data_IF_905896438757
#
_entry.id   IF_905896438757
#
_cell.length_a   1.000
_cell.length_b   1.000
_cell.length_c   1.000
_cell.angle_alpha   90.00
_cell.angle_beta   90.00
_cell.angle_gamma   90.00
#
_symmetry.space_group_name_H-M   'P 1'
#
loop_
_entity.id
_entity.type
_entity.pdbx_description
1 polymer ?
#
# COMPACT_ATOMS: atom_id res chain seq x y z
N UNK A 1 -10.39 -4.67 -25.18
CA UNK A 1 -8.57 -4.64 -24.86
C UNK A 1 -8.49 -4.49 -23.52
N UNK A 2 -8.02 -5.74 -23.26
CA UNK A 2 -7.43 -5.52 -21.57
C UNK A 2 -5.64 -5.02 -21.78
N UNK A 3 -5.47 -4.66 -20.75
CA UNK A 3 -4.33 -3.44 -20.39
C UNK A 3 -3.66 -4.26 -18.84
N UNK A 4 -3.08 -5.26 -19.57
CA UNK A 4 -2.07 -5.10 -18.07
C UNK A 4 -1.43 -4.29 -17.34
N UNK A 5 -1.39 -4.15 -16.49
CA UNK A 5 -0.33 -2.76 -15.51
C UNK A 5 0.77 -2.87 -14.67
N UNK A 6 0.36 -4.54 -14.05
CA UNK A 6 1.41 -4.51 -12.90
C UNK A 6 1.26 -6.20 -13.12
N UNK A 7 2.42 -6.89 -12.78
CA UNK A 7 2.71 -8.39 -12.37
C UNK A 7 3.29 -8.05 -11.52
N UNK A 8 2.88 -9.21 -10.07
CA UNK A 8 3.97 -9.03 -9.16
C UNK A 8 3.70 -11.19 -8.98
N UNK A 9 5.13 -11.73 -8.13
CA UNK A 9 5.29 -13.27 -7.99
C UNK A 9 5.18 -13.21 -6.49
N UNK A 10 4.43 -14.14 -6.06
CA UNK A 10 4.68 -14.32 -4.44
C UNK A 10 5.92 -14.49 -4.28
N UNK A 11 6.52 -13.93 -3.26
CA UNK A 11 8.15 -14.29 -3.06
C UNK A 11 8.51 -15.82 -2.21
N UNK A 12 7.15 -16.39 -1.70
CA UNK A 12 6.95 -17.98 -0.88
C UNK A 12 6.61 -19.24 -1.67
N UNK A 13 5.55 -18.65 -2.83
CA UNK A 13 5.35 -19.30 -4.11
C UNK A 13 5.13 -18.73 -5.46
N UNK A 14 5.81 -19.36 -5.99
CA UNK A 14 6.25 -18.67 -7.13
C UNK A 14 5.03 -19.14 -8.62
N UNK A 15 4.42 -19.85 -7.93
CA UNK A 15 2.97 -20.27 -8.52
C UNK A 15 1.88 -19.55 -8.60
N UNK A 16 1.97 -18.34 -7.38
CA UNK A 16 1.16 -17.55 -6.97
C UNK A 16 1.58 -16.22 -7.55
N UNK A 17 0.64 -15.58 -8.63
CA UNK A 17 0.91 -14.45 -9.41
C UNK A 17 -0.35 -13.98 -9.21
N UNK A 18 -0.37 -12.53 -9.31
CA UNK A 18 -1.23 -11.47 -9.13
C UNK A 18 -0.86 -10.71 -10.39
N UNK A 19 -1.86 -10.29 -10.85
CA UNK A 19 -2.43 -9.20 -12.48
C UNK A 19 -3.21 -8.29 -11.86
N UNK A 20 -2.51 -6.91 -12.14
CA UNK A 20 -3.59 -6.08 -12.10
C UNK A 20 -4.17 -5.55 -13.30
N UNK A 21 -4.83 -5.05 -14.39
CA UNK A 21 -5.46 -4.76 -15.20
C UNK A 21 -6.10 -4.06 -15.53
N UNK A 22 -6.39 -3.10 -15.97
CA UNK A 22 -7.91 -2.11 -16.67
C UNK A 22 -8.54 -2.80 -16.90
N UNK A 23 -9.73 -2.30 -16.49
CA UNK A 23 -11.10 -2.79 -16.26
C UNK A 23 -11.75 -4.25 -16.10
N UNK A 24 -10.52 -4.94 -16.41
CA UNK A 24 -10.79 -6.35 -15.90
C UNK A 24 -10.25 -6.46 -14.09
N UNK A 25 -9.94 -5.35 -13.66
CA UNK A 25 -9.71 -5.87 -12.03
C UNK A 25 -8.36 -6.63 -11.57
N UNK A 26 -8.44 -7.05 -10.80
CA UNK A 26 -6.91 -7.95 -10.04
C UNK A 26 -7.22 -9.57 -10.39
N UNK A 27 -6.31 -10.27 -11.21
CA UNK A 27 -6.52 -11.69 -11.66
C UNK A 27 -5.57 -12.18 -10.71
N UNK A 28 -5.61 -13.62 -10.18
CA UNK A 28 -4.76 -14.43 -9.43
C UNK A 28 -4.87 -15.65 -10.21
N UNK A 29 -3.34 -16.07 -10.40
CA UNK A 29 -2.61 -17.12 -10.63
C UNK A 29 -3.13 -18.11 -9.67
N UNK A 30 -3.08 -19.42 -9.22
CA UNK A 30 -2.78 -20.05 -7.67
C UNK A 30 -3.13 -21.52 -8.44
N UNK A 31 -1.98 -21.92 -8.46
CA UNK A 31 -1.90 -24.04 -8.31
C UNK A 31 -1.98 -23.99 -9.67
N UNK A 32 -2.06 -22.82 -11.07
CA UNK A 32 -2.51 -23.48 -12.65
C UNK A 32 -3.91 -22.75 -12.93
N UNK A 33 -4.64 -22.47 -12.03
CA UNK A 33 -5.53 -21.76 -11.78
C UNK A 33 -6.05 -20.35 -11.76
N UNK A 34 -6.51 -20.02 -12.76
CA UNK A 34 -7.08 -18.50 -13.03
C UNK A 34 -8.11 -18.08 -11.93
N UNK A 35 -8.17 -17.13 -11.26
CA UNK A 35 -9.28 -16.06 -10.68
C UNK A 35 -9.26 -14.88 -10.87
N UNK A 36 -10.39 -14.15 -11.08
CA UNK A 36 -11.08 -12.90 -10.99
C UNK A 36 -11.47 -12.49 -9.84
N UNK A 37 -10.67 -11.13 -9.25
CA UNK A 37 -11.24 -10.62 -8.40
C UNK A 37 -11.47 -9.69 -8.52
N UNK A 38 -12.47 -9.31 -7.60
CA UNK A 38 -13.74 -8.04 -7.86
C UNK A 38 -14.40 -7.76 -6.55
N UNK A 39 -15.51 -7.18 -6.77
CA UNK A 39 -16.46 -7.04 -5.67
C UNK A 39 -17.12 -7.91 -4.70
N UNK A 40 -16.93 -8.98 -4.91
CA UNK A 40 -17.44 -10.50 -4.56
C UNK A 40 -16.33 -10.70 -3.35
N UNK A 41 -14.60 -10.30 -3.54
CA UNK A 41 -14.10 -10.01 -2.97
C UNK A 41 -13.28 -8.92 -2.00
N UNK A 42 -14.44 -8.03 -2.04
CA UNK A 42 -13.98 -6.52 -1.27
C UNK A 42 -13.26 -5.59 -1.82
N UNK A 43 -13.32 -5.45 -3.44
CA UNK A 43 -12.55 -4.52 -4.31
C UNK A 43 -13.85 -4.34 -4.67
N UNK A 44 -14.23 -3.03 -3.80
CA UNK A 44 -15.36 -2.62 -4.64
C UNK A 44 -15.23 -1.52 -6.17
N UNK A 45 -16.35 -1.89 -6.47
CA UNK A 45 -16.21 -0.95 -8.24
C UNK A 45 -16.20 0.84 -7.83
N UNK A 46 -15.70 1.03 -8.96
CA UNK A 46 -15.95 2.55 -8.66
C UNK A 46 -17.22 3.51 -8.87
N UNK A 47 -17.53 4.52 -8.75
CA UNK A 47 -18.80 5.41 -8.55
C UNK A 47 -19.09 5.33 -10.07
N UNK A 48 -18.45 4.94 -11.49
CA UNK A 48 -18.65 4.62 -12.58
C UNK A 48 -18.66 3.43 -13.15
N UNK A 49 -18.93 2.04 -11.70
CA UNK A 49 -19.04 1.24 -11.99
C UNK A 49 -18.25 0.02 -12.38
N UNK A 50 -17.04 0.75 -12.86
CA UNK A 50 -15.85 -0.01 -13.18
C UNK A 50 -14.77 -0.42 -12.01
N UNK A 51 -13.99 -1.51 -12.53
CA UNK A 51 -13.11 -2.09 -11.36
C UNK A 51 -11.93 -1.87 -12.04
N UNK A 52 -11.19 -0.79 -12.39
CA UNK A 52 -9.69 -0.72 -12.60
C UNK A 52 -8.78 -0.89 -11.34
N UNK A 53 -7.60 -1.93 -11.61
CA UNK A 53 -7.02 -2.14 -10.91
C UNK A 53 -5.72 -1.92 -11.63
N UNK A 54 -4.90 -0.70 -10.82
CA UNK A 54 -3.34 -0.40 -11.77
C UNK A 54 -2.57 -1.25 -10.68
N UNK A 55 -2.52 -1.34 -9.66
CA UNK A 55 -1.06 -1.59 -8.68
C UNK A 55 -1.50 -2.70 -8.08
N UNK A 56 -0.40 -4.05 -7.75
CA UNK A 56 -0.44 -4.43 -6.53
C UNK A 56 0.79 -5.11 -6.58
N UNK A 57 0.91 -4.76 -4.88
CA UNK A 57 1.69 -5.30 -4.16
C UNK A 57 1.98 -6.34 -3.35
N UNK A 58 2.90 -7.45 -3.25
CA UNK A 58 3.11 -8.20 -1.81
C UNK A 58 3.75 -7.68 -0.62
N UNK A 59 3.34 -7.51 0.18
CA UNK A 59 4.36 -7.27 1.64
C UNK A 59 5.88 -8.71 1.44
N UNK A 60 6.82 -8.16 1.45
CA UNK A 60 7.99 -9.18 1.21
C UNK A 60 8.17 -9.31 2.40
N UNK A 61 7.48 -9.56 3.98
CA UNK A 61 7.69 -9.73 5.00
C UNK A 61 6.43 -10.85 5.64
N UNK A 62 5.53 -10.51 4.61
CA UNK A 62 4.05 -11.32 4.49
C UNK A 62 3.47 -11.72 3.25
N UNK A 63 3.50 -12.76 2.77
CA UNK A 63 2.57 -12.97 1.27
C UNK A 63 1.40 -13.21 1.34
N UNK A 64 0.55 -13.35 2.87
CA UNK A 64 -0.61 -13.51 2.97
C UNK A 64 -1.04 -12.03 2.53
N UNK A 65 -0.23 -10.92 2.83
CA UNK A 65 -0.80 -9.55 3.04
C UNK A 65 -0.63 -8.53 1.84
N UNK A 66 -1.61 -8.11 0.68
CA UNK A 66 -1.47 -7.89 -0.56
C UNK A 66 -2.31 -6.62 -0.61
N UNK A 67 -1.48 -5.90 -1.37
CA UNK A 67 -1.98 -4.32 -1.51
C UNK A 67 -2.07 -4.16 -2.80
N UNK A 68 -3.29 -3.04 -2.96
CA UNK A 68 -3.78 -2.93 -3.94
C UNK A 68 -4.33 -1.82 -4.21
N UNK A 69 -4.18 -1.11 -5.72
CA UNK A 69 -4.16 0.54 -5.87
C UNK A 69 -5.19 0.95 -6.94
N UNK A 70 -6.18 1.44 -6.75
CA UNK A 70 -6.89 1.66 -8.33
C UNK A 70 -6.84 3.19 -8.72
N UNK A 71 -7.60 3.16 -10.15
CA UNK A 71 -7.38 3.92 -10.82
C UNK A 71 -8.71 4.17 -11.65
N UNK A 72 -9.06 5.69 -12.14
CA UNK A 72 -10.12 5.75 -12.68
C UNK A 72 -9.52 7.07 -14.06
N UNK A 73 -8.79 6.67 -14.79
CA UNK A 73 -8.48 7.21 -16.20
C UNK A 73 -9.52 8.36 -16.59
N UNK A 74 -8.97 9.72 -16.33
CA UNK A 74 -10.03 10.86 -16.75
C UNK A 74 -10.77 11.12 -15.91
N UNK A 75 -11.37 10.08 -14.55
CA UNK A 75 -12.12 10.74 -14.03
C UNK A 75 -12.33 11.09 -12.76
N UNK A 76 -11.00 10.63 -11.91
CA UNK A 76 -10.40 11.12 -10.35
C UNK A 76 -11.23 9.94 -9.65
N UNK A 77 -12.25 9.60 -9.55
CA UNK A 77 -12.83 8.34 -8.77
C UNK A 77 -12.32 6.92 -8.52
N UNK A 78 -11.11 6.31 -8.21
CA UNK A 78 -10.72 4.94 -8.46
C UNK A 78 -11.15 4.24 -7.74
N UNK A 79 -11.45 4.62 -5.97
CA UNK A 79 -11.75 4.09 -5.01
C UNK A 79 -11.05 3.42 -4.00
N UNK A 80 -9.60 4.21 -4.27
CA UNK A 80 -8.46 3.99 -3.51
C UNK A 80 -7.81 2.61 -3.44
N UNK A 81 -7.56 2.52 -2.26
CA UNK A 81 -6.51 1.02 -1.91
C UNK A 81 -7.15 0.53 -1.02
N UNK A 82 -6.60 -0.85 -1.22
CA UNK A 82 -7.39 -2.09 -1.07
C UNK A 82 -6.17 -2.84 -0.44
N UNK A 83 -6.28 -3.85 0.85
CA UNK A 83 -5.67 -4.48 1.68
C UNK A 83 -6.46 -5.83 1.95
N UNK A 84 -5.83 -7.04 1.63
CA UNK A 84 -6.05 -8.21 1.95
C UNK A 84 -4.84 -8.81 2.85
N UNK A 85 -5.38 -9.84 3.83
CA UNK A 85 -4.74 -10.51 4.91
C UNK A 85 -4.93 -12.12 4.61
N UNK A 86 -4.80 -12.00 3.59
CA UNK A 86 -5.09 -14.07 3.26
C UNK A 86 -4.79 -14.26 2.04
N UNK A 87 -3.82 -13.73 1.37
CA UNK A 87 -3.35 -14.29 0.08
C UNK A 87 -4.67 -13.61 -0.87
N UNK A 88 -5.27 -12.46 -1.02
CA UNK A 88 -6.07 -12.26 -1.95
C UNK A 88 -7.64 -12.89 -2.27
N UNK A 89 -8.01 -13.40 -0.95
CA UNK A 89 -8.67 -14.54 -1.20
C UNK A 89 -10.02 -13.51 -0.67
N UNK A 90 -9.82 -12.16 0.55
CA UNK A 90 -10.81 -11.10 0.49
C UNK A 90 -9.70 -9.48 0.77
N UNK A 91 -10.65 -8.49 0.51
CA UNK A 91 -9.64 -7.81 0.88
C UNK A 91 -10.95 -6.25 1.41
N UNK A 92 -9.72 -5.64 2.29
CA UNK A 92 -11.12 -4.45 2.61
C UNK A 92 -10.66 -3.17 2.70
N UNK A 93 -11.31 -2.15 2.15
CA UNK A 93 -11.07 -0.87 1.60
C UNK A 93 -10.09 -0.14 3.09
N UNK A 94 -9.00 0.10 2.66
CA UNK A 94 -7.80 0.87 3.60
C UNK A 94 -7.93 2.44 3.44
N UNK A 95 -8.44 2.69 2.07
CA UNK A 95 -8.33 4.57 1.64
C UNK A 95 -9.12 5.32 2.71
N UNK A 96 -9.47 5.25 3.87
CA UNK A 96 -9.92 5.99 5.11
C UNK A 96 -10.24 7.42 4.88
N UNK A 97 -10.04 7.88 5.41
CA UNK A 97 -10.25 9.39 5.22
C UNK A 97 -10.30 10.29 3.91
N UNK A 98 -9.13 9.87 3.13
CA UNK A 98 -8.64 10.57 2.08
C UNK A 98 -9.78 10.29 0.83
N UNK A 99 -11.00 9.78 1.43
CA UNK A 99 -12.12 9.70 0.59
C UNK A 99 -12.18 8.83 -1.07
N UNK A 100 -13.22 8.08 -1.71
CA UNK A 100 -13.23 7.15 -2.55
C UNK A 100 -12.50 7.96 -4.08
N UNK A 101 -12.53 9.65 -3.88
CA UNK A 101 -12.47 10.60 -5.38
C UNK A 101 -10.82 10.61 -5.43
N UNK A 102 -10.32 9.28 -5.29
CA UNK A 102 -8.57 9.64 -5.59
C UNK A 102 -8.46 8.35 -6.80
N UNK A 103 -7.43 8.82 -7.41
CA UNK A 103 -6.55 7.91 -8.07
C UNK A 103 -5.22 7.82 -7.31
N UNK A 104 -4.95 6.13 -7.67
CA UNK A 104 -3.63 5.63 -7.09
C UNK A 104 -2.43 5.63 -7.98
N UNK A 105 -1.49 6.34 -7.78
CA UNK A 105 -0.86 6.68 -9.03
C UNK A 105 0.32 5.79 -8.99
N UNK A 106 1.22 5.61 -7.01
CA UNK A 106 2.39 4.86 -7.19
C UNK A 106 1.92 3.96 -5.79
N UNK A 107 2.15 2.84 -5.75
CA UNK A 107 1.98 2.08 -4.11
C UNK A 107 3.44 1.24 -3.63
N UNK A 108 3.66 1.25 -2.80
CA UNK A 108 5.11 0.18 -2.68
C UNK A 108 4.65 -0.04 -0.64
N UNK A 109 5.19 -1.43 -0.65
CA UNK A 109 5.49 -2.05 0.71
C UNK A 109 6.85 -2.08 1.60
N UNK A 110 7.28 -1.27 2.34
CA UNK A 110 8.81 -1.39 3.11
C UNK A 110 8.62 -2.47 3.48
N UNK A 111 10.01 -3.30 2.79
CA UNK A 111 10.82 -4.71 3.47
C UNK A 111 11.49 -4.08 4.97
N UNK A 112 11.48 -3.48 5.39
CA UNK A 112 11.95 -3.25 6.70
C UNK A 112 10.75 -3.43 7.97
N UNK A 113 9.33 -2.86 7.44
CA UNK A 113 8.30 -2.45 8.66
C UNK A 113 7.21 -2.86 7.94
N UNK A 114 6.85 -3.40 6.71
CA UNK A 114 5.70 -3.82 6.67
C UNK A 114 4.95 -2.51 5.79
N UNK A 115 5.36 -0.80 6.31
CA UNK A 115 4.61 0.27 5.47
C UNK A 115 4.51 0.16 4.20
N UNK A 116 3.26 0.97 4.06
CA UNK A 116 2.66 1.09 2.66
C UNK A 116 2.79 2.64 2.57
N UNK A 117 3.44 3.21 1.27
CA UNK A 117 3.48 4.63 0.86
C UNK A 117 2.60 4.36 -0.51
N UNK A 118 1.75 5.51 -0.27
CA UNK A 118 0.54 5.81 -1.60
C UNK A 118 0.82 7.03 -2.04
N UNK A 119 1.05 6.83 -3.26
CA UNK A 119 0.87 8.34 -4.43
C UNK A 119 -0.52 8.36 -4.97
N UNK A 120 -1.02 9.71 -5.03
CA UNK A 120 -2.40 9.99 -5.19
C UNK A 120 -2.79 11.04 -6.03
N UNK A 121 -3.73 11.23 -6.33
CA UNK A 121 -4.32 12.30 -6.99
C UNK A 121 -4.31 13.42 -6.16
N UNK A 122 -4.25 13.20 -4.70
CA UNK A 122 -4.44 14.09 -3.59
C UNK A 122 -2.96 14.54 -2.63
N UNK A 123 -2.36 13.49 -2.64
CA UNK A 123 -1.18 13.85 -2.24
C UNK A 123 -0.37 12.34 -1.76
N UNK A 124 1.06 12.34 -1.28
CA UNK A 124 1.40 11.28 -0.58
C UNK A 124 1.18 10.74 0.51
N UNK A 125 0.96 9.86 0.99
CA UNK A 125 0.09 9.17 2.43
C UNK A 125 1.22 7.70 2.80
N UNK A 126 1.30 7.61 3.82
CA UNK A 126 1.73 6.38 4.51
C UNK A 126 0.91 5.43 5.64
N UNK A 127 1.04 4.30 5.44
CA UNK A 127 -0.23 3.45 6.19
C UNK A 127 1.50 2.65 7.50
N UNK A 128 1.50 2.88 8.53
CA UNK A 128 1.75 2.16 9.38
C UNK A 128 1.34 0.56 9.29
N UNK A 129 2.04 -0.56 9.42
CA UNK A 129 1.38 -1.68 9.76
C UNK A 129 0.78 -1.80 10.20
N UNK A 130 -0.78 -2.17 10.46
CA UNK A 130 -1.71 -2.17 11.64
C UNK A 130 -2.67 -0.88 12.07
N UNK A 131 -2.14 0.17 11.06
CA UNK A 131 -3.21 1.52 11.59
C UNK A 131 -3.57 1.89 10.33
N UNK A 132 -4.21 3.02 10.39
CA UNK A 132 -5.03 4.01 9.07
C UNK A 132 -3.72 4.83 7.98
N UNK A 133 -4.53 5.07 7.16
CA UNK A 133 -3.37 6.45 6.20
C UNK A 133 -3.27 7.39 7.37
N UNK A 134 -1.77 8.16 6.75
CA UNK A 134 -1.59 9.40 7.26
C UNK A 134 -1.00 9.99 6.22
N UNK A 135 -1.42 11.18 6.11
CA UNK A 135 -0.73 12.27 5.06
C UNK A 135 0.65 12.46 5.28
N UNK A 136 1.63 12.29 4.43
CA UNK A 136 2.85 12.58 4.48
C UNK A 136 3.33 13.95 3.69
N UNK A 137 3.65 15.22 4.56
CA UNK A 137 3.58 16.38 4.46
C UNK A 137 4.56 16.31 3.04
N UNK A 138 4.34 16.56 1.77
CA UNK A 138 4.85 16.76 0.60
C UNK A 138 5.88 17.99 0.70
N UNK A 139 6.77 17.52 0.68
CA UNK A 139 7.72 18.65 1.10
C UNK A 139 8.21 18.48 3.04
N UNK A 140 9.73 17.99 2.49
CA UNK A 140 10.29 18.02 3.82
C UNK A 140 10.69 19.48 4.37
N UNK A 141 10.10 19.99 5.14
CA UNK A 141 10.27 21.03 6.10
C UNK A 141 11.06 19.87 7.47
N UNK A 142 12.40 19.53 6.68
CA UNK A 142 13.32 19.55 8.01
C UNK A 142 13.46 20.58 8.98
N UNK A 143 12.47 21.04 9.96
CA UNK A 143 12.65 21.59 10.85
C UNK A 143 13.73 21.39 11.87
N UNK A 144 15.14 21.06 11.75
CA UNK A 144 16.23 21.37 12.33
C UNK A 144 16.42 20.26 13.31
N UNK A 145 16.99 19.28 12.69
CA UNK A 145 17.40 18.06 13.92
C UNK A 145 18.98 18.47 13.79
N UNK A 146 18.94 19.60 15.00
CA UNK A 146 20.86 19.93 15.36
C UNK A 146 20.84 18.89 16.56
N UNK A 147 21.74 17.59 16.03
CA UNK A 147 22.22 17.22 16.80
C UNK A 147 23.50 17.91 17.18
N UNK A 148 24.06 17.97 18.48
CA UNK A 148 25.27 18.22 19.22
C UNK A 148 25.85 17.20 20.25
N UNK A 149 26.50 16.27 19.19
CA UNK A 149 26.97 15.19 20.26
C UNK A 149 28.04 15.91 21.42
N UNK A 150 27.89 15.30 22.59
CA UNK A 150 28.25 16.16 23.92
C UNK A 150 29.42 14.50 23.67
N UNK A 151 30.43 15.21 24.96
CA UNK A 151 31.34 13.91 24.79
C UNK A 151 31.67 12.73 25.91
N UNK A 152 30.36 12.52 26.17
CA UNK A 152 29.99 11.41 27.65
C UNK A 152 29.16 10.20 26.48
N UNK A 153 28.89 10.70 24.80
CA UNK A 153 27.65 9.72 24.45
C UNK A 153 28.68 8.54 23.43
N UNK A 154 30.00 8.56 23.68
CA UNK A 154 31.43 7.84 23.27
C UNK A 154 31.95 7.10 24.42
N UNK A 155 31.61 7.48 25.69
CA UNK A 155 31.65 5.84 26.54
C UNK A 155 31.37 5.74 27.24
N UNK A 156 31.70 4.28 26.92
CA UNK A 156 30.55 2.90 26.56
C UNK A 156 30.01 2.67 27.81
N UNK A 157 29.24 1.88 27.62
CA UNK A 157 28.59 0.57 28.97
C UNK A 157 27.17 1.48 28.81
N UNK A 158 25.97 0.77 28.47
CA UNK A 158 24.53 0.63 28.17
C UNK A 158 23.58 1.44 26.84
N UNK A 159 23.68 0.95 26.22
CA UNK A 159 22.81 1.52 25.22
C UNK A 159 21.25 1.54 25.65
N UNK A 160 21.48 2.55 26.84
CA UNK A 160 19.95 3.12 27.35
C UNK A 160 18.55 2.97 26.59
N UNK A 161 17.51 2.74 26.86
CA UNK A 161 15.81 2.86 25.88
C UNK A 161 16.15 4.31 25.20
N UNK A 162 15.83 3.86 24.43
CA UNK A 162 15.20 5.33 23.57
C UNK A 162 13.76 5.29 24.17
N UNK A 163 13.71 5.85 25.12
CA UNK A 163 12.13 6.27 25.57
C UNK A 163 11.49 7.79 24.81
N UNK A 164 10.65 7.66 23.66
CA UNK A 164 9.99 8.67 23.04
C UNK A 164 9.37 9.59 23.86
N UNK A 165 9.28 10.92 24.11
CA UNK A 165 8.66 11.60 25.06
C UNK A 165 7.65 12.18 23.97
N UNK A 166 6.39 12.30 23.79
CA UNK A 166 5.47 13.28 23.08
C UNK A 166 5.23 13.92 23.79
N UNK A 167 5.06 15.20 23.84
CA UNK A 167 4.79 16.10 24.08
C UNK A 167 4.40 17.59 23.20
N UNK A 168 3.52 18.42 23.49
CA UNK A 168 1.92 17.96 24.06
C UNK A 168 0.85 18.30 22.32
#
# INVERSE_FOLDING_TARGET
>A
MCLVQKIVVSSDNPDCIYVAANWQGLWVLESGQWRKVGAKQGIERDSFGKNYVKLVEIDPTNSSRVIVGKWAPGMGQGNGVFESNDGGKTFNNITGNIGPELTVWGLRVSSYDGSVFVGTSRGTYKLKSGQKLIPVPMGLEIEKISYRPEPSDFSGKEMGKMSFILAP
#
